data_IF_711731205638
#
_entry.id   IF_711731205638
#
_cell.length_a   1.000
_cell.length_b   1.000
_cell.length_c   1.000
_cell.angle_alpha   90.00
_cell.angle_beta   90.00
_cell.angle_gamma   90.00
#
_symmetry.space_group_name_H-M   'P 1'
#
loop_
_entity.id
_entity.type
_entity.pdbx_description
1 polymer ?
#
# COMPACT_ATOMS: atom_id res chain seq x y z
N UNK A 1 64.31 33.63 30.06
CA UNK A 1 64.34 31.60 29.22
C UNK A 1 63.67 30.70 29.69
N UNK A 2 64.06 30.35 31.05
CA UNK A 2 63.14 29.13 31.48
C UNK A 2 61.54 29.30 31.55
N UNK A 3 61.00 30.52 32.16
CA UNK A 3 59.92 30.79 31.43
C UNK A 3 58.91 30.48 30.34
N UNK A 4 59.74 31.41 29.17
CA UNK A 4 59.32 30.76 27.58
C UNK A 4 59.54 29.18 27.23
N UNK A 5 60.33 28.94 27.54
CA UNK A 5 60.41 27.77 27.34
C UNK A 5 59.46 26.79 27.87
N UNK A 6 59.00 26.88 28.69
CA UNK A 6 57.72 26.16 29.92
C UNK A 6 56.50 26.55 28.92
N UNK A 7 56.60 28.03 28.55
CA UNK A 7 55.09 28.04 28.00
C UNK A 7 55.05 27.58 26.24
N UNK A 8 56.36 27.20 25.41
CA UNK A 8 56.43 27.13 24.62
C UNK A 8 56.55 25.31 24.42
N UNK A 9 56.65 24.50 25.42
CA UNK A 9 56.53 23.38 25.77
C UNK A 9 54.85 23.13 26.15
N UNK A 10 54.18 23.90 27.08
CA UNK A 10 53.13 23.28 28.08
C UNK A 10 51.93 23.79 26.90
N UNK A 11 52.11 24.91 25.97
CA UNK A 11 51.36 25.59 24.87
C UNK A 11 50.81 24.15 24.00
N UNK A 12 51.82 23.58 22.89
CA UNK A 12 51.29 22.64 22.33
C UNK A 12 50.95 21.18 22.78
N UNK A 13 51.46 20.93 24.11
CA UNK A 13 50.77 19.96 24.61
C UNK A 13 49.32 19.91 25.31
N UNK A 14 49.27 21.24 25.68
CA UNK A 14 47.40 21.46 26.28
C UNK A 14 46.89 21.80 25.34
N UNK A 15 47.51 21.93 23.58
CA UNK A 15 46.76 22.31 22.25
C UNK A 15 46.09 20.51 22.26
N UNK A 16 47.30 19.61 22.04
CA UNK A 16 47.03 18.68 21.84
C UNK A 16 46.47 17.19 22.52
N UNK A 17 46.52 17.65 23.89
CA UNK A 17 45.62 17.34 25.22
C UNK A 17 44.30 18.38 24.81
N UNK A 18 43.82 18.91 24.46
CA UNK A 18 42.64 19.09 23.85
C UNK A 18 42.23 18.95 22.42
N UNK A 19 42.07 17.45 22.80
CA UNK A 19 41.62 16.90 21.51
C UNK A 19 40.29 17.71 20.36
N UNK A 20 40.28 17.76 19.11
CA UNK A 20 38.93 18.55 19.02
C UNK A 20 38.01 17.75 18.61
N UNK A 21 37.34 17.72 19.75
CA UNK A 21 35.75 17.11 19.27
C UNK A 21 35.17 17.26 17.87
N UNK A 22 35.40 16.55 17.04
CA UNK A 22 34.98 16.56 15.63
C UNK A 22 33.33 15.87 16.04
N UNK A 23 32.74 17.27 15.20
CA UNK A 23 30.98 16.72 15.93
C UNK A 23 30.63 16.49 14.18
N UNK A 24 30.32 15.06 14.02
CA UNK A 24 30.10 14.93 13.13
C UNK A 24 28.51 14.74 12.89
N UNK A 25 27.30 15.69 11.89
CA UNK A 25 26.39 15.24 11.86
C UNK A 25 25.92 13.77 10.71
N UNK A 26 24.83 13.01 11.02
CA UNK A 26 24.60 12.12 10.02
C UNK A 26 22.78 12.05 10.26
N UNK A 27 22.42 12.20 8.93
CA UNK A 27 21.20 11.98 8.53
C UNK A 27 20.96 10.92 7.38
N UNK A 28 19.38 10.35 8.05
CA UNK A 28 18.77 8.75 7.19
C UNK A 28 17.49 9.31 7.26
N UNK A 29 16.86 8.65 6.10
CA UNK A 29 15.47 8.42 5.70
C UNK A 29 14.70 6.91 5.72
N UNK A 30 13.82 6.41 5.73
CA UNK A 30 13.63 5.50 5.15
C UNK A 30 12.38 5.14 4.91
N UNK A 31 11.71 4.62 3.86
CA UNK A 31 10.01 4.42 3.63
C UNK A 31 10.43 2.43 4.05
N UNK A 32 9.44 2.62 5.06
CA UNK A 32 9.35 0.92 5.41
C UNK A 32 7.86 0.23 5.09
N UNK A 33 7.82 -0.66 4.18
CA UNK A 33 6.43 -1.22 4.28
C UNK A 33 6.80 -2.23 5.74
N UNK A 34 5.75 -2.20 6.54
CA UNK A 34 4.61 -2.89 7.68
C UNK A 34 3.91 -3.83 6.89
N UNK A 35 4.14 -5.00 7.18
CA UNK A 35 2.80 -5.99 7.51
C UNK A 35 2.77 -6.63 8.05
N UNK A 36 2.01 -6.83 9.44
CA UNK A 36 1.99 -7.58 10.71
C UNK A 36 1.39 -8.94 10.23
N UNK A 37 0.98 -8.96 9.02
CA UNK A 37 0.09 -10.41 9.16
C UNK A 37 0.72 -11.02 7.94
N UNK A 38 2.00 -10.82 7.83
CA UNK A 38 2.93 -11.55 6.36
C UNK A 38 2.15 -12.64 6.10
N UNK A 39 1.31 -12.91 4.85
CA UNK A 39 1.35 -14.33 4.11
C UNK A 39 2.36 -14.62 3.31
N UNK A 40 2.68 -15.71 3.66
CA UNK A 40 3.70 -16.06 2.68
C UNK A 40 2.61 -16.91 1.24
N UNK A 41 3.77 -16.07 0.51
CA UNK A 41 2.88 -15.98 -1.30
C UNK A 41 2.42 -17.95 -1.21
N UNK A 42 1.09 -18.01 -1.69
CA UNK A 42 1.50 -19.62 -2.40
C UNK A 42 1.37 -19.59 -4.03
N UNK A 43 2.59 -20.57 -4.49
CA UNK A 43 2.69 -20.41 -6.04
C UNK A 43 1.70 -21.03 -6.83
N UNK A 44 1.24 -20.06 -7.66
CA UNK A 44 0.21 -20.69 -8.43
C UNK A 44 0.36 -21.18 -9.54
N UNK A 45 0.55 -22.63 -9.90
CA UNK A 45 0.50 -23.15 -10.89
C UNK A 45 -0.84 -23.33 -11.70
N UNK A 46 -0.80 -23.18 -12.51
CA UNK A 46 -2.24 -23.27 -13.08
C UNK A 46 -2.27 -24.78 -14.25
N UNK A 47 -3.52 -25.50 -14.18
CA UNK A 47 -3.93 -26.78 -15.05
C UNK A 47 -4.54 -26.50 -15.84
N UNK A 48 -4.86 -26.71 -17.27
CA UNK A 48 -5.87 -26.86 -18.45
C UNK A 48 -6.22 -28.02 -18.77
N UNK A 49 -7.79 -28.09 -18.93
CA UNK A 49 -7.99 -28.74 -19.45
C UNK A 49 -9.65 -29.25 -19.57
N UNK A 50 -10.57 -29.20 -20.70
CA UNK A 50 -10.64 -30.46 -21.51
C UNK A 50 -11.42 -29.85 -22.95
N UNK A 51 -11.33 -30.38 -24.04
CA UNK A 51 -12.34 -30.32 -25.01
C UNK A 51 -12.43 -31.91 -25.92
N UNK A 52 -13.75 -32.65 -25.90
CA UNK A 52 -14.77 -32.37 -27.26
C UNK A 52 -15.73 -32.58 -26.88
N UNK A 53 -16.97 -32.07 -28.06
CA UNK A 53 -18.21 -33.08 -28.47
C UNK A 53 -17.98 -32.96 -30.06
N UNK A 54 -19.12 -33.94 -31.07
CA UNK A 54 -19.26 -34.06 -32.22
C UNK A 54 -20.29 -34.09 -32.62
N UNK A 55 -20.27 -33.44 -34.18
CA UNK A 55 -21.28 -34.33 -35.06
C UNK A 55 -22.71 -33.60 -34.97
N UNK A 56 -23.56 -33.82 -36.49
CA UNK A 56 -23.58 -34.36 -37.62
C UNK A 56 -24.69 -33.54 -38.94
N UNK A 57 -24.81 -33.45 -39.49
CA UNK A 57 -25.93 -32.90 -40.67
C UNK A 57 -26.84 -33.64 -40.72
N UNK A 58 -27.65 -33.30 -41.72
CA UNK A 58 -28.66 -33.54 -42.65
C UNK A 58 -29.86 -33.61 -43.34
N UNK A 59 -30.45 -32.69 -44.45
CA UNK A 59 -31.16 -32.43 -45.86
C UNK A 59 -32.80 -32.86 -45.25
N UNK A 60 -33.40 -31.54 -46.00
CA UNK A 60 -34.97 -31.36 -46.77
C UNK A 60 -34.94 -33.12 -47.96
N UNK A 61 -36.67 -32.95 -49.00
CA UNK A 61 -37.45 -32.53 -48.80
C UNK A 61 -38.63 -33.53 -49.79
N UNK A 62 -39.86 -33.94 -50.37
CA UNK A 62 -40.24 -33.88 -51.45
C UNK A 62 -41.26 -35.02 -50.87
N UNK A 63 -42.58 -34.70 -51.41
CA UNK A 63 -43.55 -34.10 -52.36
C UNK A 63 -44.98 -34.26 -52.42
N UNK A 64 -46.44 -33.91 -52.52
CA UNK A 64 -47.29 -33.88 -53.27
C UNK A 64 -47.64 -34.02 -54.38
N UNK A 65 -48.87 -34.97 -54.58
CA UNK A 65 -50.00 -35.16 -54.88
C UNK A 65 -50.97 -36.28 -55.38
N UNK A 66 -52.31 -36.72 -54.80
CA UNK A 66 -53.29 -35.13 -54.40
C UNK A 66 -54.76 -36.21 -55.22
N UNK A 67 -56.11 -36.56 -55.04
CA UNK A 67 -57.07 -36.67 -55.46
C UNK A 67 -58.21 -35.88 -56.17
N UNK A 68 -59.22 -36.53 -56.91
CA UNK A 68 -60.27 -35.27 -58.24
C UNK A 68 -60.60 -34.52 -57.10
N UNK A 69 -61.87 -33.29 -57.11
CA UNK A 69 -61.95 -31.73 -56.57
C UNK A 69 -63.86 -32.45 -56.77
N UNK A 70 -64.19 -31.86 -55.57
CA UNK A 70 -65.78 -31.60 -55.44
C UNK A 70 -66.15 -30.57 -55.88
N UNK A 71 -67.48 -30.56 -56.14
CA UNK A 71 -68.09 -29.85 -56.72
C UNK A 71 -68.40 -27.98 -56.02
N UNK A 72 -68.57 -26.99 -57.10
CA UNK A 72 -68.53 -25.90 -56.57
C UNK A 72 -69.32 -25.30 -55.39
N UNK A 73 -68.51 -24.73 -53.99
CA UNK A 73 -68.58 -24.21 -52.70
C UNK A 73 -69.32 -22.97 -52.97
N UNK A 74 -70.48 -22.62 -52.03
CA UNK A 74 -71.35 -21.73 -51.91
C UNK A 74 -70.39 -20.04 -52.34
N UNK A 75 -71.13 -19.23 -52.89
CA UNK A 75 -70.79 -17.88 -52.60
C UNK A 75 -69.66 -17.39 -51.08
N UNK A 76 -68.47 -17.03 -51.00
CA UNK A 76 -67.85 -17.07 -50.01
C UNK A 76 -68.53 -15.71 -49.41
N UNK A 77 -68.79 -16.08 -47.85
CA UNK A 77 -68.72 -14.95 -47.19
C UNK A 77 -68.07 -13.39 -46.90
N UNK A 78 -68.81 -12.30 -47.18
CA UNK A 78 -68.05 -11.11 -47.50
C UNK A 78 -66.40 -10.95 -46.58
N UNK A 79 -65.64 -10.45 -46.89
CA UNK A 79 -64.19 -10.51 -45.85
C UNK A 79 -64.70 -9.75 -44.74
N UNK A 80 -63.94 -10.46 -43.48
CA UNK A 80 -64.24 -9.34 -42.71
C UNK A 80 -63.66 -8.51 -42.44
N UNK A 81 -64.03 -7.10 -42.43
CA UNK A 81 -63.53 -6.14 -41.53
C UNK A 81 -61.97 -6.09 -41.54
N UNK A 82 -60.66 -5.36 -41.92
CA UNK A 82 -59.42 -5.33 -41.24
C UNK A 82 -59.47 -5.74 -40.28
N UNK A 83 -58.39 -5.96 -38.89
CA UNK A 83 -58.08 -5.87 -37.55
C UNK A 83 -58.14 -3.87 -37.50
N UNK A 84 -58.67 -3.58 -36.36
CA UNK A 84 -58.08 -2.73 -36.19
C UNK A 84 -56.63 -2.13 -35.91
N UNK A 85 -56.21 -1.10 -36.00
CA UNK A 85 -55.08 -0.55 -36.00
C UNK A 85 -54.10 -0.93 -34.64
N UNK A 86 -53.14 -1.49 -33.90
CA UNK A 86 -52.51 -1.85 -32.72
C UNK A 86 -52.52 -0.11 -32.04
N UNK A 87 -52.96 0.08 -30.95
CA UNK A 87 -53.44 1.22 -29.74
C UNK A 87 -51.57 1.66 -29.84
N UNK A 88 -51.32 2.56 -29.89
CA UNK A 88 -50.38 3.69 -29.36
C UNK A 88 -49.51 3.09 -28.45
N UNK A 89 -48.25 2.81 -28.58
CA UNK A 89 -47.13 2.46 -27.14
C UNK A 89 -47.96 3.73 -26.18
N UNK A 90 -47.39 2.89 -25.09
CA UNK A 90 -47.87 3.47 -23.54
C UNK A 90 -46.82 4.75 -23.28
N UNK A 91 -47.09 6.17 -22.29
CA UNK A 91 -45.79 6.75 -22.29
C UNK A 91 -44.41 6.27 -21.40
N UNK A 92 -43.70 6.90 -21.84
CA UNK A 92 -42.41 6.42 -20.56
C UNK A 92 -42.62 6.19 -19.34
N UNK A 93 -41.89 5.29 -19.07
CA UNK A 93 -42.06 5.44 -17.48
C UNK A 93 -41.35 6.61 -16.90
N UNK A 94 -41.37 6.72 -15.44
CA UNK A 94 -41.25 8.07 -15.00
C UNK A 94 -39.52 7.63 -14.60
N UNK A 95 -38.69 8.56 -14.59
CA UNK A 95 -37.27 8.30 -14.24
C UNK A 95 -36.76 7.51 -13.20
N UNK A 96 -35.59 6.53 -13.03
CA UNK A 96 -35.64 5.51 -11.69
C UNK A 96 -35.32 6.94 -10.34
N UNK A 97 -35.58 6.46 -9.36
CA UNK A 97 -35.24 6.73 -8.34
C UNK A 97 -33.41 7.17 -8.21
N UNK A 98 -33.29 8.14 -7.19
CA UNK A 98 -31.79 8.52 -7.27
C UNK A 98 -31.30 7.59 -6.06
N UNK A 99 -29.76 7.12 -6.34
CA UNK A 99 -29.14 5.83 -5.84
C UNK A 99 -28.89 6.88 -4.60
N UNK A 100 -28.25 5.61 -3.12
CA UNK A 100 -28.28 6.24 -1.82
C UNK A 100 -26.95 7.33 -1.96
N UNK A 101 -27.00 8.20 -0.84
CA UNK A 101 -25.52 9.00 -0.91
C UNK A 101 -24.39 7.47 -0.50
N UNK A 102 -23.56 8.05 -1.07
CA UNK A 102 -22.80 7.25 -0.63
C UNK A 102 -21.79 6.84 1.11
N UNK A 103 -21.55 6.00 1.62
CA UNK A 103 -21.29 5.62 3.01
C UNK A 103 -20.05 6.06 3.07
N UNK A 104 -20.44 7.29 4.95
CA UNK A 104 -18.88 8.18 5.20
C UNK A 104 -17.73 7.02 5.55
N UNK A 105 -16.74 8.01 4.65
CA UNK A 105 -15.60 7.36 5.27
C UNK A 105 -14.92 6.70 6.65
N UNK A 106 -14.50 5.62 6.81
CA UNK A 106 -13.85 5.23 7.93
C UNK A 106 -12.68 5.94 8.22
N UNK A 107 -12.72 6.16 10.07
CA UNK A 107 -11.95 6.89 10.18
C UNK A 107 -10.57 6.22 10.05
N UNK A 108 -9.36 7.06 9.44
CA UNK A 108 -7.94 6.82 9.53
C UNK A 108 -7.05 7.01 10.50
N UNK A 109 -6.52 5.55 11.43
CA UNK A 109 -6.03 5.65 12.41
C UNK A 109 -4.43 6.98 12.26
N UNK A 110 -4.57 8.07 13.35
CA UNK A 110 -3.58 8.97 12.74
C UNK A 110 -2.26 8.31 13.88
N UNK A 111 -0.75 7.95 13.15
CA UNK A 111 0.13 7.38 13.76
C UNK A 111 1.29 8.24 13.84
N UNK A 112 1.83 9.00 14.41
CA UNK A 112 3.13 9.80 14.21
C UNK A 112 4.14 9.80 15.57
N UNK A 113 5.20 9.86 15.68
CA UNK A 113 6.31 10.45 16.47
C UNK A 113 7.26 10.99 16.02
N UNK A 114 8.01 11.96 17.18
CA UNK A 114 9.02 12.60 17.33
C UNK A 114 9.72 12.72 18.96
N UNK A 115 10.89 12.42 18.80
CA UNK A 115 11.47 12.23 20.15
C UNK A 115 12.99 12.44 19.90
N UNK A 116 13.61 13.41 21.23
CA UNK A 116 15.21 13.66 21.54
C UNK A 116 15.46 12.45 22.12
N UNK A 117 17.17 12.89 22.16
CA UNK A 117 18.18 12.28 22.95
C UNK A 117 18.67 13.16 24.36
N UNK A 118 17.86 12.80 25.64
CA UNK A 118 18.50 14.09 26.51
C UNK A 118 20.19 13.15 27.11
N UNK A 119 20.33 12.27 26.82
CA UNK A 119 21.78 11.84 27.40
C UNK A 119 23.05 11.38 26.31
N UNK A 120 23.88 11.10 26.28
CA UNK A 120 24.83 10.93 25.46
C UNK A 120 24.86 9.14 25.25
N UNK A 121 24.57 8.38 24.57
CA UNK A 121 25.05 7.41 24.48
C UNK A 121 25.83 7.04 23.37
N UNK A 122 26.40 5.49 24.27
CA UNK A 122 27.48 4.73 23.77
C UNK A 122 27.76 3.42 23.30
N UNK A 123 28.57 2.96 22.40
CA UNK A 123 27.98 1.09 22.20
C UNK A 123 27.41 0.86 20.56
N UNK A 124 27.02 -0.34 20.59
CA UNK A 124 26.67 -1.08 19.56
C UNK A 124 24.91 -1.25 20.37
N UNK A 125 24.15 -0.82 20.79
CA UNK A 125 22.85 -0.57 21.42
C UNK A 125 21.77 0.21 20.48
N UNK A 126 20.64 0.19 20.96
CA UNK A 126 19.62 0.51 20.23
C UNK A 126 19.54 2.05 21.18
N UNK A 127 19.48 3.40 19.92
CA UNK A 127 19.06 4.17 20.48
C UNK A 127 18.03 4.46 21.07
N UNK A 128 17.72 5.00 22.35
CA UNK A 128 16.60 5.04 23.17
C UNK A 128 16.63 6.79 23.49
N UNK A 129 15.55 6.79 22.20
CA UNK A 129 14.82 8.73 22.29
C UNK A 129 14.28 8.97 23.48
N UNK A 130 14.69 9.48 24.32
CA UNK A 130 13.55 9.48 25.75
C UNK A 130 13.19 10.50 25.90
N UNK A 131 13.22 11.54 24.79
CA UNK A 131 12.96 12.92 25.28
C UNK A 131 11.54 12.91 24.24
N UNK A 132 10.48 12.22 24.51
CA UNK A 132 9.28 12.10 23.60
C UNK A 132 8.33 13.33 23.66
N UNK A 133 8.67 14.36 22.20
CA UNK A 133 7.71 15.49 21.91
C UNK A 133 6.55 15.03 21.78
N UNK A 134 6.24 13.89 20.50
CA UNK A 134 4.77 13.34 19.99
C UNK A 134 4.92 11.89 20.03
N UNK A 135 3.76 11.11 20.29
CA UNK A 135 3.72 9.86 19.63
C UNK A 135 1.94 9.26 19.70
N UNK A 136 1.41 10.21 18.68
CA UNK A 136 0.52 9.54 18.16
C UNK A 136 -0.02 7.90 18.20
N UNK A 137 -0.68 7.70 18.74
CA UNK A 137 -1.26 5.89 18.97
C UNK A 137 -0.65 5.53 19.77
N UNK A 138 0.84 5.91 20.53
CA UNK A 138 1.48 4.82 21.16
C UNK A 138 2.34 4.12 20.79
N UNK A 139 2.64 4.05 19.40
CA UNK A 139 3.62 2.87 18.77
C UNK A 139 4.66 3.18 19.14
N UNK A 140 5.67 4.48 19.62
CA UNK A 140 6.97 4.59 20.38
C UNK A 140 7.37 4.26 21.40
N UNK A 141 8.13 3.18 21.44
CA UNK A 141 8.40 3.07 23.34
C UNK A 141 9.72 3.40 23.46
N UNK A 142 9.56 4.65 24.23
CA UNK A 142 11.14 5.31 23.99
C UNK A 142 11.97 4.36 25.67
N UNK A 143 11.48 3.45 26.21
CA UNK A 143 12.33 2.61 26.91
C UNK A 143 13.17 1.76 26.37
N UNK A 144 12.58 0.85 25.77
CA UNK A 144 13.43 0.28 24.31
C UNK A 144 13.81 0.44 22.82
N UNK A 145 13.43 2.38 22.92
CA UNK A 145 13.82 3.10 21.34
C UNK A 145 13.45 2.50 20.30
N UNK A 146 11.87 1.29 20.50
CA UNK A 146 11.43 0.83 19.04
C UNK A 146 10.13 1.43 19.03
N UNK A 147 9.80 1.31 17.32
CA UNK A 147 8.68 1.72 16.71
C UNK A 147 7.65 0.71 16.58
N UNK A 148 6.82 -0.01 16.73
CA UNK A 148 5.90 -1.12 16.56
C UNK A 148 4.48 -0.76 15.77
N UNK A 149 4.71 -1.13 14.27
CA UNK A 149 3.93 -1.12 13.55
C UNK A 149 2.36 -1.68 14.11
N UNK A 150 1.08 -1.30 14.15
CA UNK A 150 0.21 -2.35 14.62
C UNK A 150 -0.91 -2.23 13.03
N UNK A 151 -0.88 -1.87 12.16
CA UNK A 151 -1.41 -1.16 11.56
C UNK A 151 -0.58 -1.37 9.27
N UNK A 152 -1.11 -2.81 8.71
CA UNK A 152 -0.61 -2.64 7.66
C UNK A 152 -0.08 -1.43 6.78
N UNK A 153 0.77 -1.33 6.31
CA UNK A 153 0.73 0.30 5.24
C UNK A 153 2.38 0.32 5.27
N UNK A 154 2.74 1.99 4.89
CA UNK A 154 3.88 2.02 4.55
C UNK A 154 4.45 3.13 5.27
N UNK A 155 5.71 2.94 6.30
CA UNK A 155 5.60 4.29 7.41
C UNK A 155 7.29 4.97 6.81
N UNK A 156 7.38 6.20 6.99
CA UNK A 156 8.23 7.26 6.18
C UNK A 156 9.32 7.48 8.03
N UNK A 157 10.18 7.16 8.22
CA UNK A 157 11.17 7.30 9.05
C UNK A 157 12.58 8.57 8.84
N UNK A 158 13.05 8.95 9.54
CA UNK A 158 13.96 10.18 9.74
C UNK A 158 14.23 9.91 10.55
N UNK A 159 15.99 10.45 10.69
CA UNK A 159 16.81 10.67 12.06
C UNK A 159 17.64 11.83 11.79
N UNK A 160 18.12 12.50 12.42
CA UNK A 160 19.56 13.19 12.62
C UNK A 160 19.88 13.10 14.16
N UNK A 161 21.47 12.71 13.87
CA UNK A 161 22.37 11.72 15.36
C UNK A 161 23.84 12.88 14.85
N UNK A 162 23.83 13.44 15.90
CA UNK A 162 24.85 14.31 16.30
C UNK A 162 25.87 13.15 16.82
N UNK A 163 27.13 12.77 16.24
CA UNK A 163 27.99 12.16 16.70
C UNK A 163 29.27 12.50 17.30
N UNK A 164 30.00 12.36 18.41
CA UNK A 164 31.16 13.16 19.12
C UNK A 164 32.40 12.22 18.75
N UNK A 165 32.78 12.88 17.94
CA UNK A 165 34.20 12.01 17.27
C UNK A 165 35.81 12.45 17.99
N UNK A 166 36.71 11.63 18.26
CA UNK A 166 38.03 12.12 18.92
C UNK A 166 38.50 11.23 18.88
N UNK A 167 38.75 9.76 18.37
CA UNK A 167 39.64 8.67 18.07
C UNK A 167 40.19 8.35 16.81
N UNK A 168 39.36 8.85 15.82
CA UNK A 168 40.11 8.79 14.32
C UNK A 168 39.34 7.24 13.76
N UNK A 169 38.31 6.80 14.95
CA UNK A 169 37.15 5.70 14.43
C UNK A 169 35.96 6.43 13.72
N UNK A 170 35.65 5.64 12.08
CA UNK A 170 34.32 6.43 11.72
C UNK A 170 33.17 5.71 12.54
N UNK A 171 32.26 6.28 13.42
CA UNK A 171 30.83 6.04 13.79
C UNK A 171 29.57 6.19 12.33
N UNK A 172 28.71 5.81 12.71
CA UNK A 172 27.62 5.46 11.47
C UNK A 172 26.76 5.07 12.71
N UNK A 173 25.12 5.11 12.62
CA UNK A 173 23.94 4.65 13.10
C UNK A 173 22.84 4.31 11.80
N UNK A 174 22.35 3.25 12.19
CA UNK A 174 21.42 2.25 11.14
C UNK A 174 20.21 2.33 11.61
N UNK A 175 19.35 2.63 10.79
CA UNK A 175 17.54 2.29 11.12
C UNK A 175 17.61 1.00 10.69
N UNK A 176 17.18 0.39 11.62
CA UNK A 176 16.57 -1.09 11.65
C UNK A 176 14.87 -1.55 11.57
N UNK A 177 14.86 -2.84 10.65
CA UNK A 177 13.64 -3.32 11.16
C UNK A 177 13.91 -4.53 10.99
N UNK A 178 13.04 -5.08 12.31
CA UNK A 178 13.36 -6.78 12.58
C UNK A 178 14.71 -7.12 12.24
N UNK A 179 15.89 -6.59 12.98
CA UNK A 179 17.60 -7.26 12.85
C UNK A 179 18.04 -6.90 11.56
N UNK A 180 17.09 -6.62 10.69
CA UNK A 180 17.51 -5.94 9.23
C UNK A 180 17.81 -4.01 9.13
N UNK A 181 19.19 -4.13 8.66
CA UNK A 181 19.39 -2.46 8.66
C UNK A 181 18.99 -2.21 7.35
N UNK A 182 17.36 -1.10 7.53
CA UNK A 182 17.31 -0.70 6.43
C UNK A 182 17.36 0.21 5.82
N UNK A 183 18.83 0.71 5.09
CA UNK A 183 19.44 1.94 4.81
C UNK A 183 19.01 2.07 3.31
N UNK A 184 19.22 4.14 2.92
CA UNK A 184 19.32 4.82 2.11
C UNK A 184 18.35 3.53 1.13
#
# INVERSE_FOLDING_TARGET
VVMVLVLVILIPVLVNSAGTSAHYEMLGTCRMVCDPYGTKSPTSTATADTVPDPNLIQSLPTFIQGPKGEPGRPGKAGPWGPPGEPGLPGPAGPPGEKGEPGRPGLPVPKIAFYAGLKKQHEGYEVLKFDDVVTNLGNHYDPTTGKFTCSIPGIYFFTYHILMRGGDGTSMWADLCKNNQVSGI
#
